data_IF_228184158165
#
_entry.id   IF_228184158165
#
_cell.length_a   1.000
_cell.length_b   1.000
_cell.length_c   1.000
_cell.angle_alpha   90.00
_cell.angle_beta   90.00
_cell.angle_gamma   90.00
#
_symmetry.space_group_name_H-M   'P 1'
#
loop_
_entity.id
_entity.type
_entity.pdbx_description
1 polymer ?
#
# COMPACT_ATOMS: atom_id res chain seq x y z
N UNK A 1 64.20 -5.75 15.13
CA UNK A 1 63.27 -5.37 15.37
C UNK A 1 62.16 -5.02 14.46
N UNK A 2 61.14 -6.43 14.16
CA UNK A 2 59.83 -6.66 13.19
C UNK A 2 59.28 -5.25 13.66
N UNK A 3 59.05 -4.48 12.41
CA UNK A 3 58.49 -3.64 12.33
C UNK A 3 57.41 -3.35 11.33
N UNK A 4 56.42 -4.69 11.93
CA UNK A 4 54.84 -4.82 10.98
C UNK A 4 53.98 -3.51 11.07
N UNK A 5 54.20 -3.02 9.80
CA UNK A 5 53.03 -2.62 9.72
C UNK A 5 51.52 -2.77 9.56
N UNK A 6 50.55 -2.42 10.46
CA UNK A 6 49.87 -3.39 10.49
C UNK A 6 49.05 -2.58 8.93
N UNK A 7 48.43 -2.91 8.39
CA UNK A 7 47.46 -3.10 6.99
C UNK A 7 46.00 -2.02 7.73
N UNK A 8 45.99 -1.09 7.26
CA UNK A 8 45.07 0.16 7.53
C UNK A 8 44.18 -0.05 6.07
N UNK A 9 42.83 -0.64 6.10
CA UNK A 9 41.89 -0.52 5.43
C UNK A 9 41.19 0.47 5.34
N UNK A 10 40.75 1.07 4.46
CA UNK A 10 40.20 2.19 4.04
C UNK A 10 38.52 2.14 3.93
N UNK A 11 37.53 2.60 4.47
CA UNK A 11 35.87 2.40 4.25
C UNK A 11 35.60 3.46 3.22
N UNK A 12 35.87 3.33 1.99
CA UNK A 12 34.65 4.49 1.11
C UNK A 12 33.42 4.00 1.54
N UNK A 13 33.08 5.78 1.50
CA UNK A 13 31.38 5.38 1.68
C UNK A 13 31.02 4.63 0.91
N UNK A 14 30.12 3.76 1.21
CA UNK A 14 29.05 3.33 0.05
C UNK A 14 28.19 3.73 -0.71
N UNK A 15 28.02 3.92 -2.18
CA UNK A 15 27.58 4.45 -3.50
C UNK A 15 26.24 4.94 -3.11
N UNK A 16 25.60 3.83 -2.33
CA UNK A 16 24.12 4.52 -1.71
C UNK A 16 24.01 5.59 -1.40
N UNK A 17 23.39 6.73 -2.02
CA UNK A 17 23.27 8.29 -1.44
C UNK A 17 21.97 8.16 -0.53
N UNK A 18 21.30 7.10 -0.13
CA UNK A 18 19.99 7.01 0.22
C UNK A 18 20.02 5.51 1.33
N UNK A 19 19.37 5.37 2.68
CA UNK A 19 19.19 4.65 3.28
C UNK A 19 17.54 3.87 3.08
N UNK A 20 16.69 4.68 1.73
CA UNK A 20 15.33 4.01 1.71
C UNK A 20 15.67 3.28 0.33
N UNK A 21 15.14 2.10 0.71
CA UNK A 21 14.97 0.90 -0.64
C UNK A 21 14.30 1.43 -1.57
N UNK A 22 13.54 2.49 -1.36
CA UNK A 22 12.47 3.10 -2.74
C UNK A 22 13.22 3.68 -4.01
N UNK A 23 14.46 4.09 -3.33
CA UNK A 23 15.43 5.25 -4.07
C UNK A 23 16.39 4.40 -5.13
N UNK A 24 16.07 2.97 -4.95
CA UNK A 24 16.91 1.49 -5.96
C UNK A 24 15.85 1.86 -7.03
N UNK A 25 14.49 1.57 -6.87
CA UNK A 25 13.57 0.40 -7.81
C UNK A 25 12.98 1.58 -8.46
N UNK A 26 13.62 1.69 -9.72
CA UNK A 26 13.40 2.25 -11.25
C UNK A 26 11.67 2.02 -11.53
N UNK A 27 10.90 3.10 -11.65
CA UNK A 27 9.45 2.68 -12.10
C UNK A 27 9.46 1.46 -13.24
N UNK A 28 9.16 0.17 -12.83
CA UNK A 28 9.08 -0.73 -14.08
C UNK A 28 7.56 -0.92 -14.44
N UNK A 29 7.47 -0.91 -15.70
CA UNK A 29 5.74 -1.21 -16.13
C UNK A 29 5.35 -2.69 -15.31
N UNK A 30 4.49 -2.95 -14.24
CA UNK A 30 4.03 -4.49 -13.64
C UNK A 30 4.36 -4.11 -12.78
N UNK A 31 4.90 -3.58 -12.18
CA UNK A 31 5.30 -3.51 -10.94
C UNK A 31 4.40 -3.34 -9.53
N UNK A 32 2.93 -3.82 -10.06
CA UNK A 32 2.30 -3.30 -9.06
C UNK A 32 1.67 -1.83 -8.79
N UNK A 33 1.52 -1.85 -7.36
CA UNK A 33 0.99 -0.18 -7.02
C UNK A 33 2.11 0.92 -7.25
N UNK A 34 3.06 0.14 -7.40
CA UNK A 34 4.57 1.09 -7.40
C UNK A 34 4.50 1.95 -8.64
N UNK A 35 4.11 0.75 -9.92
CA UNK A 35 4.11 1.63 -11.26
C UNK A 35 3.35 2.10 -12.27
N UNK A 36 1.87 2.15 -11.53
CA UNK A 36 1.33 3.08 -11.70
C UNK A 36 0.61 4.48 -11.19
N UNK A 37 1.01 5.91 -10.92
CA UNK A 37 0.99 6.76 -10.32
C UNK A 37 -0.72 6.88 -10.45
N UNK A 38 -1.54 6.70 -10.87
CA UNK A 38 -3.18 6.89 -10.80
C UNK A 38 -3.48 5.97 -9.93
N UNK A 39 -2.69 4.94 -9.64
CA UNK A 39 -3.23 3.77 -8.74
C UNK A 39 -2.44 4.03 -7.36
N UNK A 40 -1.42 4.79 -6.74
CA UNK A 40 -0.77 4.67 -5.72
C UNK A 40 -1.86 5.26 -4.67
N UNK A 41 -1.59 4.86 -3.49
CA UNK A 41 -1.93 4.92 -2.27
C UNK A 41 -2.56 6.12 -1.83
N UNK A 42 -1.09 7.12 -2.25
CA UNK A 42 -0.62 8.61 -1.66
C UNK A 42 -2.04 9.22 -2.68
N UNK A 43 -2.68 8.92 -3.93
CA UNK A 43 -3.17 9.96 -5.02
C UNK A 43 -5.13 9.73 -4.79
N UNK A 44 -5.05 8.99 -3.58
CA UNK A 44 -6.70 8.01 -3.60
C UNK A 44 -7.02 10.22 -3.01
N UNK A 45 -8.51 10.29 -3.49
CA UNK A 45 -9.02 11.44 -3.50
C UNK A 45 -9.24 11.26 -1.61
N UNK A 46 -9.25 12.37 -0.57
CA UNK A 46 -9.80 11.97 0.68
C UNK A 46 -10.97 11.88 0.75
N UNK A 47 -11.36 11.47 1.53
CA UNK A 47 -12.69 10.24 2.11
C UNK A 47 -13.71 11.03 1.90
N UNK A 48 -14.22 10.07 0.44
CA UNK A 48 -15.53 10.63 -0.47
C UNK A 48 -16.49 10.89 0.14
N UNK A 49 -17.56 12.20 0.95
CA UNK A 49 -19.04 12.61 1.13
C UNK A 49 -19.98 12.49 -0.29
N UNK A 50 -20.42 11.30 -0.59
CA UNK A 50 -21.41 11.65 -1.56
C UNK A 50 -22.15 12.08 -1.59
N UNK A 51 -22.46 12.81 -2.90
CA UNK A 51 -23.88 13.85 -2.84
C UNK A 51 -25.18 13.68 -2.20
N UNK A 52 -26.23 14.34 -1.89
CA UNK A 52 -27.61 13.98 -1.64
C UNK A 52 -28.25 13.27 -3.00
N UNK A 53 -28.25 13.59 -4.31
CA UNK A 53 -28.03 12.57 -5.61
C UNK A 53 -27.74 10.89 -5.19
N UNK A 54 -26.71 10.83 -4.78
CA UNK A 54 -25.96 9.64 -4.82
C UNK A 54 -26.83 9.04 -3.28
N UNK A 55 -26.62 9.52 -2.49
CA UNK A 55 -27.74 9.00 -0.91
C UNK A 55 -29.27 8.21 -1.32
N UNK A 56 -29.66 9.38 -2.59
CA UNK A 56 -31.19 8.78 -2.68
C UNK A 56 -30.95 7.30 -3.34
N UNK A 57 -30.17 7.00 -3.95
CA UNK A 57 -30.12 5.77 -5.09
C UNK A 57 -29.84 4.78 -4.02
N UNK A 58 -29.18 4.52 -2.72
CA UNK A 58 -28.78 3.62 -1.70
C UNK A 58 -29.93 3.57 -0.91
N UNK A 59 -29.94 2.33 -0.39
CA UNK A 59 -30.95 1.13 0.62
C UNK A 59 -30.48 1.75 1.83
N UNK A 60 -31.46 1.93 2.52
CA UNK A 60 -30.89 2.06 4.10
C UNK A 60 -30.11 0.98 4.35
N UNK A 61 -29.27 1.58 5.65
CA UNK A 61 -28.67 -0.29 6.11
C UNK A 61 -29.38 -1.09 6.74
N UNK A 62 -29.63 -2.07 6.31
CA UNK A 62 -30.02 -3.13 6.97
C UNK A 62 -30.01 -3.41 9.03
N UNK A 63 -30.85 -4.03 9.61
CA UNK A 63 -30.94 -4.25 10.82
C UNK A 63 -30.29 -5.14 11.31
N UNK A 64 -29.02 -5.48 12.25
CA UNK A 64 -27.86 -6.65 12.74
C UNK A 64 -28.90 -7.74 12.58
N UNK A 65 -30.35 -7.74 13.14
CA UNK A 65 -30.91 -9.35 13.05
C UNK A 65 -31.38 -9.33 11.17
N UNK A 66 -31.66 -8.74 10.44
CA UNK A 66 -31.92 -8.96 9.14
C UNK A 66 -30.69 -9.46 8.26
N UNK A 67 -29.51 -8.66 8.83
CA UNK A 67 -28.01 -9.25 7.98
C UNK A 67 -27.78 -10.59 8.35
N UNK A 68 -27.76 -11.24 9.33
CA UNK A 68 -27.70 -12.24 10.03
C UNK A 68 -28.61 -13.41 9.40
N UNK A 69 -29.87 -13.14 9.46
CA UNK A 69 -31.11 -13.76 8.34
C UNK A 69 -30.52 -13.73 7.40
N UNK A 70 -29.97 -12.78 6.50
CA UNK A 70 -29.97 -13.04 5.28
C UNK A 70 -28.26 -13.96 4.99
N UNK A 71 -27.68 -13.81 5.74
CA UNK A 71 -26.08 -14.65 5.93
C UNK A 71 -26.71 -16.33 6.15
N UNK A 72 -27.01 -16.37 7.12
CA UNK A 72 -27.72 -17.94 6.77
C UNK A 72 -28.55 -18.40 5.43
N UNK A 73 -29.35 -17.41 5.11
CA UNK A 73 -30.01 -17.78 3.64
C UNK A 73 -29.39 -18.19 2.39
N UNK A 74 -27.74 -17.28 2.53
CA UNK A 74 -27.34 -17.05 1.44
C UNK A 74 -25.99 -18.40 1.67
N UNK A 75 -26.06 -18.86 3.20
CA UNK A 75 -25.16 -20.03 2.88
C UNK A 75 -25.63 -21.19 3.22
N UNK A 76 -26.95 -21.50 3.45
CA UNK A 76 -28.17 -22.77 2.90
C UNK A 76 -28.00 -23.15 1.28
N UNK A 77 -27.92 -21.60 0.77
CA UNK A 77 -28.08 -21.77 -0.42
C UNK A 77 -26.59 -22.61 -1.89
N UNK A 78 -25.53 -22.73 -0.91
CA UNK A 78 -24.64 -23.14 -1.35
C UNK A 78 -24.74 -24.79 -1.44
#
# INVERSE_FOLDING_TARGET
>A
MSTSKEQTFNILPHPAKSNNPRDLEPPQLGAGLNSNPEQQAFHARGPYKPSQQVLQGVEEPKSREELKARSAELNSRK
#
